data_IF_323679992992
#
_entry.id   IF_323679992992
#
_cell.length_a   1.000
_cell.length_b   1.000
_cell.length_c   1.000
_cell.angle_alpha   90.00
_cell.angle_beta   90.00
_cell.angle_gamma   90.00
#
_symmetry.space_group_name_H-M   'P 1'
#
loop_
_entity.id
_entity.type
_entity.pdbx_description
1 polymer ?
#
# COMPACT_ATOMS: atom_id res chain seq x y z
N UNK A 1 -30.04 -4.38 -39.46
CA UNK A 1 -30.16 -4.47 -37.90
C UNK A 1 -29.38 -4.60 -37.06
N UNK A 2 -28.97 -6.08 -37.63
CA UNK A 2 -27.94 -6.90 -36.80
C UNK A 2 -26.48 -5.93 -37.02
N UNK A 3 -26.19 -5.52 -37.74
CA UNK A 3 -24.18 -5.18 -38.02
C UNK A 3 -24.02 -3.97 -36.90
N UNK A 4 -25.30 -3.02 -36.48
CA UNK A 4 -25.53 -1.45 -35.68
C UNK A 4 -25.24 -2.15 -33.88
N UNK A 5 -25.95 -3.30 -33.60
CA UNK A 5 -25.68 -4.21 -32.41
C UNK A 5 -24.76 -4.60 -32.24
N UNK A 6 -23.57 -5.36 -33.34
CA UNK A 6 -22.45 -5.73 -33.17
C UNK A 6 -21.50 -4.29 -32.81
N UNK A 7 -21.38 -3.39 -33.78
CA UNK A 7 -20.67 -2.27 -33.39
C UNK A 7 -20.86 -1.63 -31.92
N UNK A 8 -22.15 -1.50 -30.93
CA UNK A 8 -22.47 -1.08 -29.86
C UNK A 8 -21.58 -2.16 -28.96
N UNK A 9 -21.69 -3.50 -28.83
CA UNK A 9 -21.51 -4.15 -27.64
C UNK A 9 -19.86 -4.23 -27.97
N UNK A 10 -19.20 -3.49 -29.10
CA UNK A 10 -17.68 -3.95 -29.10
C UNK A 10 -16.99 -2.33 -28.19
N UNK A 11 -17.62 -1.56 -28.46
CA UNK A 11 -17.11 0.10 -27.50
C UNK A 11 -17.71 0.06 -26.09
N UNK A 12 -18.48 -0.86 -25.86
CA UNK A 12 -18.72 -1.15 -24.23
C UNK A 12 -17.67 -1.71 -23.93
N UNK A 13 -17.26 -2.34 -24.19
CA UNK A 13 -15.40 -3.24 -23.63
C UNK A 13 -14.55 -2.32 -23.19
N UNK A 14 -14.46 -1.16 -23.86
CA UNK A 14 -13.08 -0.61 -24.14
C UNK A 14 -13.46 0.41 -23.04
N UNK A 15 -14.73 0.88 -22.14
CA UNK A 15 -14.66 1.56 -20.95
C UNK A 15 -14.28 1.13 -19.68
N UNK A 16 -13.79 -0.57 -19.61
CA UNK A 16 -13.90 -1.16 -18.88
C UNK A 16 -11.96 -0.78 -18.23
N UNK A 17 -11.34 -0.24 -19.03
CA UNK A 17 -9.62 0.08 -17.78
C UNK A 17 -9.79 1.63 -17.51
N UNK A 18 -10.25 1.51 -15.95
CA UNK A 18 -9.73 2.53 -15.18
C UNK A 18 -8.43 2.75 -14.97
N UNK A 19 -7.89 3.22 -15.87
CA UNK A 19 -6.50 3.59 -15.02
C UNK A 19 -6.48 4.57 -14.59
N UNK A 20 -6.39 4.24 -13.34
CA UNK A 20 -5.95 5.02 -12.13
C UNK A 20 -4.70 6.25 -12.45
N UNK A 21 -5.28 7.38 -11.74
CA UNK A 21 -4.18 8.46 -12.69
C UNK A 21 -3.09 8.34 -11.93
N UNK A 22 -1.53 7.78 -13.00
CA UNK A 22 -0.51 7.87 -11.97
C UNK A 22 -0.09 8.90 -10.85
N UNK A 23 0.62 8.66 -9.61
CA UNK A 23 0.62 9.28 -8.73
C UNK A 23 1.40 10.81 -9.02
N UNK A 24 1.17 11.67 -8.28
CA UNK A 24 1.73 13.28 -8.79
C UNK A 24 3.22 13.51 -8.76
N UNK A 25 3.72 12.85 -7.46
CA UNK A 25 5.12 12.77 -7.76
C UNK A 25 5.97 11.44 -7.53
N UNK A 26 4.96 9.93 -8.66
CA UNK A 26 5.28 8.90 -8.77
C UNK A 26 5.31 7.87 -7.18
N UNK A 27 6.13 6.71 -7.45
CA UNK A 27 6.04 5.92 -6.66
C UNK A 27 7.74 5.79 -5.62
N UNK A 28 7.40 5.45 -4.47
CA UNK A 28 8.40 5.44 -3.29
C UNK A 28 8.78 3.56 -2.79
N UNK A 29 9.85 2.96 -2.87
CA UNK A 29 10.24 1.74 -2.79
C UNK A 29 10.89 1.71 -1.47
N UNK A 30 10.38 1.03 -0.30
CA UNK A 30 11.01 0.64 0.96
C UNK A 30 10.89 -0.41 1.35
N UNK A 31 11.57 -0.92 2.74
CA UNK A 31 10.94 -1.80 3.25
C UNK A 31 10.23 -2.04 4.35
N UNK A 32 9.38 -2.91 4.91
CA UNK A 32 9.20 -3.43 6.11
C UNK A 32 9.80 -4.22 6.74
N UNK A 33 10.93 -3.86 8.12
CA UNK A 33 11.28 -4.89 8.89
C UNK A 33 10.85 -5.20 9.98
N UNK A 34 10.25 -6.84 10.57
CA UNK A 34 10.19 -7.45 10.97
C UNK A 34 11.43 -7.59 11.82
N UNK A 35 11.45 -6.44 13.30
CA UNK A 35 12.32 -6.89 14.28
C UNK A 35 12.04 -7.97 15.24
N UNK A 36 11.14 -8.43 15.24
CA UNK A 36 10.30 -9.24 16.14
C UNK A 36 10.72 -10.89 15.91
N UNK A 37 10.53 -11.51 17.17
CA UNK A 37 11.02 -13.39 16.73
C UNK A 37 9.65 -14.07 16.01
N UNK A 38 8.66 -13.38 16.26
CA UNK A 38 7.48 -14.00 15.65
C UNK A 38 6.92 -13.11 14.13
N UNK A 39 6.08 -14.21 13.79
CA UNK A 39 5.59 -13.42 12.15
C UNK A 39 4.57 -12.10 13.03
N UNK A 40 4.29 -11.32 12.02
CA UNK A 40 3.78 -10.40 12.66
C UNK A 40 2.49 -9.70 11.17
N UNK A 41 1.76 -9.25 11.51
CA UNK A 41 0.73 -9.28 10.64
C UNK A 41 0.41 -7.14 10.72
N UNK A 42 0.48 -6.09 9.46
CA UNK A 42 -0.02 -4.90 9.53
C UNK A 42 -1.22 -4.54 8.89
N UNK A 43 -1.68 -3.64 9.23
CA UNK A 43 -2.54 -2.75 7.96
C UNK A 43 -1.80 -1.49 8.04
N UNK A 44 -1.40 -0.91 7.30
CA UNK A 44 -0.86 0.17 6.56
C UNK A 44 -1.83 0.84 5.64
N UNK A 45 -1.74 2.12 5.79
CA UNK A 45 -2.60 3.56 5.03
C UNK A 45 -1.48 3.95 4.45
N UNK A 46 -1.31 4.03 3.29
CA UNK A 46 -0.42 5.39 2.49
C UNK A 46 -1.68 6.54 2.43
N UNK A 47 -0.89 7.63 3.11
CA UNK A 47 -1.47 8.90 3.31
C UNK A 47 -1.69 9.78 1.68
N UNK A 48 -0.93 9.53 0.71
CA UNK A 48 -0.14 10.46 -0.23
C UNK A 48 -1.29 10.03 -1.33
N UNK A 49 -1.93 8.55 -1.62
CA UNK A 49 -2.93 7.85 -3.15
C UNK A 49 -4.11 7.85 -2.05
N UNK A 50 -4.16 8.07 -0.50
CA UNK A 50 -5.46 7.60 0.24
C UNK A 50 -5.67 6.23 0.06
N UNK A 51 -4.47 5.38 -0.04
CA UNK A 51 -4.90 3.45 -0.25
C UNK A 51 -4.45 2.92 1.24
N UNK A 52 -4.78 1.92 1.55
CA UNK A 52 -5.30 0.72 2.82
C UNK A 52 -4.48 -0.36 2.16
N UNK A 53 -3.04 -0.91 2.56
CA UNK A 53 -2.99 -2.21 2.55
C UNK A 53 -2.93 -3.05 3.39
N UNK A 54 -3.97 -3.65 3.54
CA UNK A 54 -4.65 -4.58 4.74
C UNK A 54 -3.60 -5.60 4.73
N UNK A 55 -3.78 -6.31 6.07
CA UNK A 55 -3.14 -7.72 6.16
C UNK A 55 -1.77 -8.20 5.54
N UNK A 56 -0.91 -6.84 5.45
CA UNK A 56 0.58 -7.33 5.57
C UNK A 56 1.04 -8.30 6.26
N UNK A 57 1.28 -9.46 6.03
CA UNK A 57 1.90 -10.43 6.54
C UNK A 57 3.48 -10.47 6.40
N UNK A 58 4.51 -10.48 7.76
CA UNK A 58 5.68 -10.12 7.58
C UNK A 58 6.18 -11.16 8.43
N UNK A 59 7.32 -12.18 7.56
CA UNK A 59 7.90 -13.02 8.71
C UNK A 59 8.75 -12.61 9.49
N UNK A 60 9.34 -13.63 10.94
CA UNK A 60 10.08 -12.89 11.72
C UNK A 60 11.25 -12.91 11.51
N UNK A 61 12.08 -11.64 11.85
CA UNK A 61 13.26 -11.62 11.40
C UNK A 61 13.78 -11.35 10.13
N UNK A 62 12.64 -10.85 9.19
CA UNK A 62 12.37 -10.98 7.55
C UNK A 62 11.72 -9.17 7.79
N UNK A 63 12.59 -8.88 6.27
CA UNK A 63 12.01 -7.73 5.06
C UNK A 63 11.33 -8.00 4.67
N UNK A 64 10.21 -6.88 4.15
CA UNK A 64 9.21 -7.42 2.92
C UNK A 64 8.74 -6.14 2.42
N UNK A 65 9.52 -6.04 1.30
CA UNK A 65 9.31 -4.68 0.33
C UNK A 65 7.82 -4.37 -0.06
N UNK A 66 7.76 -2.92 -0.26
CA UNK A 66 6.71 -2.23 -0.24
C UNK A 66 6.72 -0.83 -1.65
N UNK A 67 5.87 -0.98 -1.95
CA UNK A 67 6.05 0.42 -2.89
C UNK A 67 4.65 1.71 -2.63
N UNK A 68 4.87 2.82 -2.38
CA UNK A 68 3.70 3.75 -1.97
C UNK A 68 3.38 4.76 -2.79
N UNK A 69 3.00 5.60 -2.94
CA UNK A 69 2.82 7.08 -3.31
C UNK A 69 4.11 8.15 -2.75
N UNK A 70 4.52 8.55 -3.73
CA UNK A 70 5.36 9.64 -2.74
C UNK A 70 4.91 11.34 -2.68
N UNK A 71 5.45 11.38 -1.85
CA UNK A 71 4.64 13.02 -1.66
C UNK A 71 5.86 13.81 -2.31
N UNK A 72 5.58 15.11 -2.01
CA UNK A 72 6.18 16.20 -3.69
C UNK A 72 8.13 15.86 -2.48
N UNK A 73 8.44 15.74 -1.67
CA UNK A 73 9.64 15.15 -1.17
C UNK A 73 10.72 14.03 -1.68
N UNK A 74 9.90 13.59 -2.32
CA UNK A 74 10.30 12.02 -2.60
C UNK A 74 10.12 10.62 -1.69
N UNK A 75 9.20 11.18 -0.87
CA UNK A 75 9.20 10.30 0.73
C UNK A 75 8.02 10.14 0.51
N UNK A 76 7.55 8.13 1.05
CA UNK A 76 6.92 7.84 1.70
C UNK A 76 5.95 8.69 2.94
N UNK A 77 4.64 8.59 2.84
CA UNK A 77 4.13 9.01 3.87
C UNK A 77 2.84 7.89 4.20
N UNK A 78 3.33 7.42 5.31
CA UNK A 78 2.44 6.16 5.82
C UNK A 78 1.83 6.25 7.25
N UNK A 79 0.89 5.30 7.75
CA UNK A 79 0.44 5.32 9.06
C UNK A 79 -0.24 3.88 8.96
N UNK A 80 0.42 3.24 9.95
CA UNK A 80 0.51 1.78 10.54
C UNK A 80 0.08 1.42 11.37
N UNK A 81 -0.50 -0.29 11.80
CA UNK A 81 -1.11 -0.49 13.22
C UNK A 81 -0.38 -2.22 12.81
N UNK A 82 -0.41 -2.82 13.96
CA UNK A 82 -0.19 -4.30 14.14
C UNK A 82 -1.46 -4.73 13.95
N UNK A 83 -1.93 -6.08 13.49
CA UNK A 83 -3.03 -6.69 13.27
C UNK A 83 -2.95 -8.35 13.80
N UNK A 84 -3.53 -8.56 14.56
CA UNK A 84 -4.02 -9.82 15.67
C UNK A 84 -2.96 -10.11 16.59
N UNK A 85 -3.34 -11.16 17.36
CA UNK A 85 -2.47 -11.02 18.80
C UNK A 85 -1.91 -9.62 19.98
N UNK A 86 -2.55 -8.79 19.48
CA UNK A 86 -2.09 -7.86 20.53
C UNK A 86 -3.62 -6.43 20.83
N UNK A 87 -3.48 -6.15 22.06
CA UNK A 87 -4.84 -5.25 21.88
C UNK A 87 -4.84 -3.93 21.53
N UNK A 88 -5.64 -3.39 21.20
CA UNK A 88 -6.09 -1.71 20.77
C UNK A 88 -5.05 -0.50 21.86
N UNK A 89 -5.41 -0.75 23.02
CA UNK A 89 -4.33 -0.32 24.08
C UNK A 89 -3.08 -0.08 23.46
N UNK A 90 -2.65 -1.51 23.18
CA UNK A 90 -1.28 -2.29 23.35
C UNK A 90 -0.39 -1.77 21.72
N UNK A 91 -1.56 -1.02 20.70
CA UNK A 91 -0.72 -1.65 19.29
C UNK A 91 -1.25 0.08 18.94
N UNK A 92 -0.51 1.56 19.30
CA UNK A 92 -1.19 2.49 18.84
C UNK A 92 -1.08 2.55 17.12
N UNK A 93 -2.28 3.72 16.92
CA UNK A 93 -1.84 3.74 14.99
C UNK A 93 -0.56 4.93 15.03
N UNK A 94 0.32 4.25 14.35
CA UNK A 94 1.99 5.08 14.25
C UNK A 94 1.92 5.84 13.07
N UNK A 95 2.26 6.96 12.78
CA UNK A 95 2.11 7.71 11.36
C UNK A 95 3.98 7.58 11.27
N UNK A 96 4.61 7.58 10.19
CA UNK A 96 5.71 7.91 9.83
C UNK A 96 6.24 8.45 8.47
N UNK A 97 7.05 8.80 8.11
CA UNK A 97 7.63 9.38 6.76
C UNK A 97 9.11 8.53 6.45
N UNK A 98 8.80 7.99 5.45
CA UNK A 98 10.20 7.39 5.23
C UNK A 98 10.82 7.06 3.44
N UNK A 99 12.24 7.03 3.84
CA UNK A 99 13.09 7.71 2.25
C UNK A 99 12.82 6.51 1.39
N UNK A 100 12.79 6.49 -0.07
CA UNK A 100 13.31 5.50 -0.65
C UNK A 100 14.59 4.73 -0.12
N UNK A 101 13.98 2.97 -0.53
CA UNK A 101 14.93 2.10 0.12
C UNK A 101 15.44 1.87 1.59
N UNK A 102 14.67 2.68 2.27
CA UNK A 102 15.35 2.87 3.50
C UNK A 102 13.87 1.77 4.57
N UNK A 103 13.62 1.17 5.79
CA UNK A 103 13.52 0.52 6.77
C UNK A 103 12.53 1.04 7.18
N UNK A 104 11.57 0.81 7.38
CA UNK A 104 10.40 1.06 8.79
C UNK A 104 10.32 -0.05 9.56
N UNK A 105 11.31 0.06 10.87
CA UNK A 105 11.61 -0.97 11.67
C UNK A 105 10.12 -1.02 12.90
N UNK A 106 9.44 -2.09 12.65
CA UNK A 106 8.24 -2.70 13.32
C UNK A 106 8.66 -3.62 14.51
N UNK A 107 8.41 -3.03 15.94
CA UNK A 107 8.43 -4.23 16.88
C UNK A 107 7.39 -4.27 17.70
#
# INVERSE_FOLDING_TARGET
MTRILTLLSMSLFLFGCQTSAPPEFGMVDWYISNGTSNRMSLDLYDKVCQKSHYRLRIAASTEAPISTCANRDGQAEVRFRRTGGISVSQNPLRNEVVNANEYLFVQ
#
